data_IF_566839066722
#
_entry.id   IF_566839066722
#
_cell.length_a   1.000
_cell.length_b   1.000
_cell.length_c   1.000
_cell.angle_alpha   90.00
_cell.angle_beta   90.00
_cell.angle_gamma   90.00
#
_symmetry.space_group_name_H-M   'P 1'
#
loop_
_entity.id
_entity.type
_entity.pdbx_description
1 polymer ?
#
# COMPACT_ATOMS: atom_id res chain seq x y z
N UNK A 1 -14.35 14.49 6.69
CA UNK A 1 -13.33 15.14 6.97
C UNK A 1 -13.01 13.20 7.64
N UNK A 2 -12.05 12.46 7.45
CA UNK A 2 -11.83 11.18 7.79
C UNK A 2 -10.38 11.56 8.50
N UNK A 3 -10.86 10.74 10.22
CA UNK A 3 -9.83 11.16 10.56
C UNK A 3 -8.15 10.46 10.47
N UNK A 4 -7.37 10.93 10.51
CA UNK A 4 -6.27 10.87 9.77
C UNK A 4 -5.51 9.76 11.19
N UNK A 5 -5.69 8.60 10.72
CA UNK A 5 -5.58 6.92 11.81
C UNK A 5 -4.39 6.88 11.85
N UNK A 6 -3.88 6.46 10.37
CA UNK A 6 -2.01 6.12 10.87
C UNK A 6 -1.03 6.88 11.72
N UNK A 7 -1.73 7.70 11.93
CA UNK A 7 -0.98 8.92 13.09
C UNK A 7 -1.14 8.33 14.64
N UNK A 8 -2.26 7.28 14.89
CA UNK A 8 -2.50 6.93 16.20
C UNK A 8 -1.66 5.72 16.87
N UNK A 9 -1.57 5.91 17.70
CA UNK A 9 -0.88 5.14 19.09
C UNK A 9 -1.18 4.05 18.72
N UNK A 10 -0.60 2.22 18.61
CA UNK A 10 -1.06 1.32 18.73
C UNK A 10 0.46 1.03 19.61
N UNK A 11 0.48 -0.77 20.36
CA UNK A 11 1.36 -0.75 21.61
C UNK A 11 2.81 0.35 21.63
N UNK A 12 2.27 1.30 21.97
CA UNK A 12 3.38 2.57 22.39
C UNK A 12 3.57 3.33 21.57
N UNK A 13 3.37 2.85 20.15
CA UNK A 13 4.31 3.18 18.64
C UNK A 13 3.26 3.68 17.69
N UNK A 14 3.03 5.19 16.77
CA UNK A 14 2.33 5.10 15.88
C UNK A 14 2.03 4.04 14.88
N UNK A 15 0.97 3.91 14.26
CA UNK A 15 0.81 3.09 13.00
C UNK A 15 1.85 3.31 12.19
N UNK A 16 2.18 4.15 11.49
CA UNK A 16 2.72 4.18 10.51
C UNK A 16 4.40 3.82 10.46
N UNK A 17 5.13 3.95 11.97
CA UNK A 17 5.94 3.00 12.04
C UNK A 17 6.46 1.68 12.10
N UNK A 18 5.10 1.15 13.20
CA UNK A 18 5.62 -0.16 12.31
C UNK A 18 5.53 -0.55 11.22
N UNK A 19 4.64 -0.27 10.09
CA UNK A 19 4.71 -0.40 8.93
C UNK A 19 6.30 0.12 8.14
N UNK A 20 6.49 0.95 8.76
CA UNK A 20 8.22 1.15 8.07
C UNK A 20 9.20 0.60 8.48
N UNK A 21 9.01 0.09 9.89
CA UNK A 21 10.08 -0.91 10.37
C UNK A 21 9.54 -2.36 9.60
N UNK A 22 8.42 -2.91 9.56
CA UNK A 22 8.37 -4.01 8.68
C UNK A 22 8.57 -3.61 6.94
N UNK A 23 8.76 -2.46 6.68
CA UNK A 23 9.07 -2.58 5.55
C UNK A 23 11.07 -2.60 5.23
N UNK A 24 11.38 -2.20 5.99
CA UNK A 24 12.71 -2.27 6.40
C UNK A 24 13.83 -3.64 5.66
N UNK A 25 14.58 -3.54 5.22
CA UNK A 25 15.58 -4.41 4.23
C UNK A 25 14.06 -5.33 3.13
N UNK A 26 12.89 -5.05 2.88
CA UNK A 26 12.21 -5.92 2.07
C UNK A 26 11.92 -4.90 0.74
N UNK A 27 12.47 -4.26 0.77
CA UNK A 27 12.49 -2.77 -0.44
C UNK A 27 13.41 -1.95 -0.76
N UNK A 28 12.84 -1.33 -2.04
CA UNK A 28 14.28 0.12 -1.99
C UNK A 28 13.76 1.46 -1.58
N UNK A 29 12.23 1.98 -2.41
CA UNK A 29 11.59 2.98 -2.64
C UNK A 29 10.37 2.73 -1.81
N UNK A 30 10.20 3.78 -0.92
CA UNK A 30 8.76 4.08 -0.60
C UNK A 30 7.81 5.35 -0.54
N UNK A 31 6.66 5.41 -1.59
CA UNK A 31 6.22 6.94 -1.77
C UNK A 31 4.70 6.78 -0.85
N UNK A 32 4.78 7.45 0.52
CA UNK A 32 3.51 8.11 1.26
C UNK A 32 3.16 9.12 0.36
N UNK A 33 1.44 8.96 -0.05
CA UNK A 33 0.59 9.56 -0.99
C UNK A 33 -0.11 10.00 0.71
N UNK A 34 -0.26 11.27 0.63
CA UNK A 34 -1.26 11.93 1.54
C UNK A 34 -2.19 12.88 1.29
N UNK A 35 -3.58 13.50 1.56
CA UNK A 35 -4.38 13.82 0.97
C UNK A 35 -4.09 15.89 0.96
N UNK A 36 -3.16 15.95 2.16
CA UNK A 36 -2.80 17.94 1.69
C UNK A 36 -1.66 17.59 2.10
N UNK A 37 -0.97 18.84 2.41
CA UNK A 37 0.41 19.58 3.05
C UNK A 37 0.41 19.11 4.67
N UNK A 38 -0.63 19.43 5.06
CA UNK A 38 -0.62 19.51 6.71
C UNK A 38 -0.37 18.13 7.04
N UNK A 39 -1.30 17.16 6.46
CA UNK A 39 -0.79 15.99 6.83
C UNK A 39 0.51 15.32 6.38
N UNK A 40 0.86 15.90 5.28
CA UNK A 40 2.29 15.67 5.08
C UNK A 40 3.07 15.67 6.40
N UNK A 41 3.55 16.95 6.88
CA UNK A 41 3.97 17.64 7.64
C UNK A 41 3.93 16.74 9.22
N UNK A 42 2.52 16.64 9.16
CA UNK A 42 2.75 15.86 10.42
C UNK A 42 3.01 14.63 10.38
N UNK A 43 3.09 13.61 9.54
CA UNK A 43 3.51 12.24 9.36
C UNK A 43 5.08 12.74 9.21
N UNK A 44 5.54 13.51 8.66
CA UNK A 44 7.17 14.07 8.59
C UNK A 44 7.42 14.38 9.85
N UNK A 45 6.96 14.92 10.96
CA UNK A 45 7.15 15.19 12.40
C UNK A 45 6.88 13.88 13.23
N UNK A 46 5.60 13.04 13.16
CA UNK A 46 6.04 11.98 14.01
C UNK A 46 7.19 10.95 13.52
N UNK A 47 7.44 10.92 12.21
CA UNK A 47 8.63 9.88 11.86
C UNK A 47 9.75 10.44 12.56
N UNK A 48 10.05 11.60 12.40
CA UNK A 48 11.14 12.68 12.89
C UNK A 48 11.44 12.15 14.29
N UNK A 49 10.34 12.30 14.86
CA UNK A 49 10.03 12.36 16.95
C UNK A 49 10.62 10.83 17.17
N UNK A 50 10.34 10.06 16.24
CA UNK A 50 10.46 8.57 16.77
C UNK A 50 11.77 7.98 16.35
N UNK A 51 12.07 8.18 15.25
CA UNK A 51 14.01 8.56 15.09
C UNK A 51 14.64 8.90 15.91
N UNK A 52 14.54 10.65 16.67
CA UNK A 52 15.29 11.27 17.50
C UNK A 52 15.55 10.33 19.11
N UNK A 53 14.06 9.77 19.23
CA UNK A 53 13.61 9.51 20.39
C UNK A 53 14.54 7.48 20.16
N UNK A 54 14.19 7.21 19.49
CA UNK A 54 15.57 6.22 19.34
C UNK A 54 17.12 6.11 19.42
N UNK A 55 17.80 7.03 18.77
CA UNK A 55 19.23 7.62 18.70
C UNK A 55 19.36 8.11 20.28
N UNK A 56 19.66 7.51 21.10
CA UNK A 56 19.67 8.30 22.42
C UNK A 56 21.34 8.75 22.47
N UNK A 57 22.41 8.39 21.16
CA UNK A 57 23.90 8.50 21.05
C UNK A 57 24.11 9.45 20.47
N UNK A 58 23.39 10.68 20.04
CA UNK A 58 23.86 11.62 19.24
C UNK A 58 23.18 13.35 19.66
N UNK A 59 23.10 13.59 20.73
CA UNK A 59 23.10 14.74 21.52
C UNK A 59 24.30 15.77 20.94
N UNK A 60 23.78 16.36 20.03
CA UNK A 60 25.13 17.53 19.65
C UNK A 60 25.04 17.78 17.87
N UNK A 61 23.58 18.51 17.51
CA UNK A 61 23.93 19.39 16.18
C UNK A 61 22.28 19.72 15.92
N UNK A 62 22.07 20.97 17.08
CA UNK A 62 20.70 21.26 16.49
C UNK A 62 20.88 22.44 15.63
N UNK A 63 21.01 22.27 14.54
CA UNK A 63 20.99 22.72 13.11
C UNK A 63 21.02 22.38 11.90
N UNK A 64 20.14 21.41 11.76
CA UNK A 64 19.47 21.20 10.33
C UNK A 64 17.83 20.52 10.88
N UNK A 65 16.92 21.14 10.87
CA UNK A 65 15.85 20.85 10.58
C UNK A 65 15.18 20.33 9.19
N UNK A 66 16.21 20.00 8.64
CA UNK A 66 15.93 19.01 6.88
C UNK A 66 17.01 18.09 7.16
N UNK A 67 17.10 17.27 8.03
CA UNK A 67 17.82 16.03 7.84
C UNK A 67 16.68 15.22 7.15
N UNK A 68 17.26 14.76 5.91
CA UNK A 68 16.27 13.75 5.07
C UNK A 68 16.18 12.32 5.81
N UNK A 69 14.95 11.90 5.54
CA UNK A 69 15.25 10.38 6.42
C UNK A 69 15.99 8.95 5.90
N UNK A 70 16.64 9.33 4.98
CA UNK A 70 17.80 8.78 4.19
C UNK A 70 18.91 7.95 5.49
N UNK A 71 19.15 7.85 6.63
CA UNK A 71 20.04 7.64 7.03
C UNK A 71 19.10 6.50 8.10
N UNK A 72 17.70 6.42 8.43
CA UNK A 72 17.32 5.43 9.15
C UNK A 72 16.36 4.20 8.63
N UNK A 73 15.88 4.18 7.67
CA UNK A 73 15.67 3.18 7.11
C UNK A 73 16.44 2.89 5.54
N UNK A 74 16.49 1.41 5.29
CA UNK A 74 17.53 1.09 3.78
C UNK A 74 16.67 1.64 2.56
N UNK A 75 15.61 2.13 2.69
CA UNK A 75 14.96 2.48 0.94
C UNK A 75 14.82 4.48 1.51
N UNK A 76 14.30 4.60 -0.03
CA UNK A 76 14.02 5.90 0.27
C UNK A 76 12.59 6.21 0.69
N UNK A 77 12.39 7.48 1.16
CA UNK A 77 10.57 8.07 1.64
C UNK A 77 10.53 9.46 0.74
N UNK A 78 9.77 9.13 -0.35
CA UNK A 78 9.23 10.14 -0.82
C UNK A 78 7.56 10.87 0.02
N UNK A 79 7.34 11.52 -0.15
CA UNK A 79 6.09 12.13 0.49
C UNK A 79 5.13 12.87 -0.36
N UNK A 80 4.12 12.37 -1.19
CA UNK A 80 3.54 13.48 -1.93
C UNK A 80 2.07 13.27 -1.70
N UNK A 81 1.51 14.47 -2.10
CA UNK A 81 0.61 14.92 -1.88
C UNK A 81 -0.86 14.62 -2.87
N UNK A 82 -2.08 13.98 -2.64
CA UNK A 82 -2.98 13.35 -3.83
C UNK A 82 -3.37 14.54 -4.92
N UNK A 83 -3.16 14.34 -6.05
CA UNK A 83 -2.90 14.88 -7.13
C UNK A 83 -4.76 15.63 -7.25
N UNK A 84 -5.67 14.50 -6.96
CA UNK A 84 -7.13 14.08 -7.01
C UNK A 84 -7.96 14.19 -5.99
N UNK A 85 -7.91 15.37 -4.97
CA UNK A 85 -8.68 15.41 -4.01
C UNK A 85 -10.33 14.33 -3.80
N UNK A 86 -10.10 13.96 -2.77
CA UNK A 86 -11.69 13.66 -2.51
C UNK A 86 -12.12 12.45 -3.07
N UNK A 87 -11.15 11.71 -4.26
CA UNK A 87 -11.91 10.50 -4.71
C UNK A 87 -11.58 9.20 -4.59
N UNK A 88 -11.20 9.42 -2.92
CA UNK A 88 -10.93 7.67 -2.28
C UNK A 88 -9.50 6.70 -2.50
N UNK A 89 -9.66 5.55 -2.64
CA UNK A 89 -8.17 5.47 -2.59
C UNK A 89 -7.49 5.06 -4.06
N UNK A 90 -8.57 5.24 -5.10
CA UNK A 90 -8.45 5.30 -6.21
C UNK A 90 -7.54 6.53 -6.72
N UNK A 91 -7.67 7.58 -6.03
CA UNK A 91 -6.67 8.61 -6.28
C UNK A 91 -5.38 8.79 -5.79
N UNK A 92 -5.59 8.19 -5.09
CA UNK A 92 -3.76 8.23 -4.05
C UNK A 92 -3.04 6.49 -5.03
N UNK A 93 -3.89 5.89 -5.33
CA UNK A 93 -3.15 4.75 -6.22
C UNK A 93 -2.40 5.63 -7.22
N UNK A 94 -3.34 5.89 -7.75
CA UNK A 94 -2.88 7.03 -9.43
C UNK A 94 -1.72 8.00 -8.73
N UNK A 95 -1.66 9.03 -8.40
CA UNK A 95 -0.86 9.72 -7.41
C UNK A 95 0.51 9.17 -7.34
N UNK A 96 0.26 7.84 -6.83
CA UNK A 96 1.35 6.86 -6.03
C UNK A 96 2.17 6.36 -7.42
N UNK A 97 1.27 5.67 -8.30
CA UNK A 97 2.13 5.13 -9.79
C UNK A 97 2.54 6.24 -10.01
N UNK A 98 2.56 7.50 -10.24
CA UNK A 98 2.92 8.65 -11.52
C UNK A 98 4.08 8.85 -10.52
N UNK A 99 4.76 8.70 -9.45
CA UNK A 99 6.23 9.13 -8.36
C UNK A 99 6.94 7.61 -8.88
N UNK A 100 6.44 6.41 -8.80
CA UNK A 100 7.35 5.31 -8.47
C UNK A 100 8.37 5.21 -9.67
N UNK A 101 9.33 4.83 -9.52
CA UNK A 101 10.61 4.61 -10.39
C UNK A 101 9.99 3.29 -10.93
N UNK A 102 10.07 2.34 -10.13
CA UNK A 102 9.87 0.91 -10.31
C UNK A 102 8.62 0.58 -11.61
N UNK A 103 7.93 -0.13 -12.35
CA UNK A 103 7.60 -0.80 -13.21
C UNK A 103 6.04 -1.69 -12.26
N UNK A 104 6.45 -1.89 -11.20
CA UNK A 104 5.48 -2.49 -10.42
C UNK A 104 5.63 -1.96 -8.77
N UNK A 105 4.30 -1.84 -7.90
CA UNK A 105 4.78 -1.52 -6.92
C UNK A 105 3.36 -2.36 -6.10
N UNK A 106 3.70 -2.55 -4.78
CA UNK A 106 2.72 -2.86 -3.70
C UNK A 106 2.43 -1.57 -2.70
N UNK A 107 0.70 -1.94 -2.84
CA UNK A 107 0.16 -0.95 -2.51
C UNK A 107 -0.26 -1.34 -1.26
N UNK A 108 -0.38 -0.27 0.05
CA UNK A 108 -0.73 -0.82 1.17
C UNK A 108 -1.35 0.59 1.84
N UNK A 109 -2.24 -0.11 2.92
CA UNK A 109 -2.88 1.71 3.33
C UNK A 109 -2.18 1.78 4.72
N UNK A 110 -2.32 3.46 4.72
CA UNK A 110 -1.31 3.47 5.93
C UNK A 110 -1.52 3.15 7.54
N UNK A 111 -3.10 2.52 7.26
CA UNK A 111 -3.85 2.20 8.92
C UNK A 111 -3.98 0.23 8.90
N UNK A 112 -3.14 -0.46 8.49
CA UNK A 112 -2.74 -1.77 8.37
C UNK A 112 -1.15 -1.69 9.22
N UNK A 113 -1.21 -1.39 10.51
CA UNK A 113 0.25 -1.63 11.42
C UNK A 113 0.30 -3.36 11.46
N UNK A 114 -0.29 -4.35 11.11
CA UNK A 114 0.14 -5.93 11.14
C UNK A 114 0.62 -6.18 9.75
N UNK A 115 0.96 -5.42 9.08
CA UNK A 115 1.43 -5.99 7.74
C UNK A 115 2.45 -7.22 8.02
N UNK A 116 2.82 -7.88 7.44
CA UNK A 116 3.84 -8.83 7.45
C UNK A 116 4.72 -8.93 6.63
N UNK A 117 6.05 -9.14 6.88
CA UNK A 117 7.10 -8.94 5.98
C UNK A 117 7.03 -10.02 5.34
N UNK A 118 6.73 -11.49 5.74
CA UNK A 118 6.55 -12.78 4.61
C UNK A 118 5.36 -12.39 3.70
N UNK A 119 4.69 -11.79 4.14
CA UNK A 119 3.08 -11.56 3.21
C UNK A 119 3.73 -10.65 1.77
N UNK A 120 4.50 -9.42 2.23
CA UNK A 120 5.08 -8.74 1.11
C UNK A 120 6.68 -9.44 0.37
N UNK A 121 6.96 -10.20 0.58
CA UNK A 121 8.20 -11.06 0.22
C UNK A 121 7.43 -11.90 -0.51
N UNK A 122 6.58 -12.74 -0.10
CA UNK A 122 5.59 -14.12 -1.17
C UNK A 122 5.13 -12.79 -2.27
N UNK A 123 4.33 -12.25 -1.77
CA UNK A 123 3.52 -11.21 -2.67
C UNK A 123 4.55 -11.05 -4.05
N UNK A 124 5.83 -10.11 -3.67
CA UNK A 124 6.99 -10.12 -4.85
C UNK A 124 7.03 -11.52 -5.85
N UNK A 125 7.24 -12.67 -4.44
CA UNK A 125 7.70 -13.87 -5.02
C UNK A 125 6.85 -14.37 -6.07
N UNK A 126 5.70 -14.76 -5.70
CA UNK A 126 4.69 -14.90 -6.44
C UNK A 126 4.37 -13.68 -7.84
N UNK A 127 4.22 -12.58 -7.59
CA UNK A 127 4.48 -12.12 -9.26
C UNK A 127 5.41 -12.15 -9.79
N UNK A 128 6.85 -12.29 -9.15
CA UNK A 128 7.67 -12.52 -10.11
C UNK A 128 8.15 -14.09 -11.02
N UNK A 129 7.70 -14.93 -10.43
CA UNK A 129 6.95 -15.89 -10.62
C UNK A 129 5.61 -16.48 -11.83
N UNK A 130 5.38 -15.62 -11.58
CA UNK A 130 3.91 -15.62 -12.77
C UNK A 130 4.21 -14.86 -14.01
N UNK A 131 5.28 -13.94 -13.52
CA UNK A 131 5.63 -13.32 -14.68
C UNK A 131 6.47 -13.65 -15.52
N UNK A 132 7.55 -14.63 -15.40
CA UNK A 132 8.06 -16.17 -16.25
C UNK A 132 7.17 -16.06 -16.80
N UNK A 133 5.93 -16.77 -16.76
CA UNK A 133 5.41 -17.52 -17.23
C UNK A 133 3.83 -16.95 -17.93
N UNK A 134 3.35 -16.06 -17.82
CA UNK A 134 2.56 -15.04 -18.28
C UNK A 134 2.83 -13.60 -18.54
N UNK A 135 3.03 -13.12 -19.67
CA UNK A 135 2.97 -11.69 -19.90
C UNK A 135 1.84 -10.63 -19.62
N UNK A 136 2.07 -9.68 -19.57
CA UNK A 136 0.51 -8.63 -19.34
C UNK A 136 0.02 -8.22 -18.48
N UNK A 137 0.29 -8.79 -17.22
CA UNK A 137 -0.73 -8.60 -15.49
C UNK A 137 -0.40 -7.09 -15.00
N UNK A 138 -1.29 -6.62 -14.90
CA UNK A 138 -1.60 -4.94 -14.83
C UNK A 138 -1.58 -4.85 -13.04
N UNK A 139 -2.34 -6.23 -12.19
CA UNK A 139 -2.89 -6.08 -11.13
C UNK A 139 -2.55 -7.85 -10.50
N UNK A 140 -1.67 -7.77 -8.83
CA UNK A 140 -1.86 -9.20 -8.85
C UNK A 140 -2.56 -8.80 -7.24
N UNK A 141 -3.96 -9.38 -6.89
CA UNK A 141 -4.33 -9.11 -6.30
C UNK A 141 -4.91 -10.21 -5.37
N UNK A 142 -4.79 -9.97 -3.88
CA UNK A 142 -5.18 -11.44 -2.82
C UNK A 142 -6.54 -11.55 -3.05
N UNK A 143 -7.22 -12.90 -2.87
CA UNK A 143 -8.52 -13.35 -2.80
C UNK A 143 -8.37 -14.66 -1.99
N UNK A 144 -9.24 -14.00 -0.88
CA UNK A 144 -10.10 -15.78 0.40
C UNK A 144 -11.33 -16.77 -0.63
N UNK A 145 -11.16 -17.81 -1.00
CA UNK A 145 -11.71 -19.03 -1.21
C UNK A 145 -12.18 -18.91 -2.68
N UNK A 146 -10.71 -18.72 -3.35
CA UNK A 146 -10.60 -19.37 -4.57
C UNK A 146 -10.32 -20.97 -4.75
N UNK A 147 -11.06 -21.57 -5.50
CA UNK A 147 -11.17 -22.61 -5.93
C UNK A 147 -9.93 -22.80 -7.12
N UNK A 148 -8.87 -24.01 -7.33
CA UNK A 148 -7.59 -23.80 -8.21
C UNK A 148 -7.79 -24.03 -9.47
N UNK A 149 -8.88 -23.44 -9.68
CA UNK A 149 -9.51 -23.60 -11.83
C UNK A 149 -9.78 -21.70 -11.46
N UNK A 150 -9.51 -20.91 -11.22
CA UNK A 150 -9.70 -19.47 -10.71
C UNK A 150 -8.58 -18.68 -11.05
N UNK A 151 -7.47 -19.26 -11.03
CA UNK A 151 -6.04 -18.55 -11.14
C UNK A 151 -6.20 -18.11 -12.56
N UNK A 152 -6.18 -16.42 -13.09
CA UNK A 152 -5.88 -15.73 -14.38
C UNK A 152 -7.50 -15.77 -14.82
N UNK A 153 -7.61 -14.91 -15.82
CA UNK A 153 -7.14 -13.83 -16.41
C UNK A 153 -8.00 -13.26 -17.25
N UNK A 154 -8.06 -11.29 -17.67
CA UNK A 154 -8.46 -10.71 -18.51
C UNK A 154 -9.84 -10.49 -18.05
N UNK A 155 -9.94 -8.90 -18.40
CA UNK A 155 -11.52 -8.01 -18.13
C UNK A 155 -12.66 -8.64 -18.94
N UNK A 156 -12.68 -9.88 -19.72
CA UNK A 156 -13.83 -10.58 -20.11
C UNK A 156 -14.29 -12.01 -20.07
N UNK A 157 -13.53 -12.88 -18.67
CA UNK A 157 -13.91 -13.43 -17.97
C UNK A 157 -15.47 -13.49 -17.24
N UNK A 158 -16.39 -14.04 -17.58
CA UNK A 158 -17.51 -14.36 -16.75
C UNK A 158 -17.98 -14.04 -15.75
N UNK A 159 -16.40 -15.08 -14.65
CA UNK A 159 -16.77 -15.17 -13.36
C UNK A 159 -15.99 -14.02 -12.62
N UNK A 160 -15.28 -12.85 -13.27
CA UNK A 160 -14.62 -11.75 -12.81
C UNK A 160 -15.27 -11.40 -11.73
N UNK A 161 -16.88 -11.64 -11.43
CA UNK A 161 -17.81 -11.06 -10.26
C UNK A 161 -17.98 -12.19 -9.20
N UNK A 162 -17.62 -13.55 -9.20
CA UNK A 162 -16.98 -14.40 -8.16
C UNK A 162 -16.17 -14.01 -7.67
N UNK A 163 -14.69 -13.53 -8.19
CA UNK A 163 -13.52 -13.12 -7.55
C UNK A 163 -13.32 -12.13 -7.35
N UNK A 164 -14.40 -10.90 -7.47
CA UNK A 164 -14.61 -9.94 -6.35
C UNK A 164 -14.93 -9.58 -5.58
N UNK A 165 -15.77 -10.91 -5.08
CA UNK A 165 -16.22 -11.01 -3.51
C UNK A 165 -15.95 -10.88 -2.48
N UNK A 166 -14.25 -11.27 -2.82
CA UNK A 166 -13.59 -11.59 -1.26
C UNK A 166 -12.39 -11.08 -1.43
N UNK A 167 -11.93 -9.82 -2.18
CA UNK A 167 -10.66 -9.34 -2.53
C UNK A 167 -9.89 -8.54 -1.59
N UNK A 168 -8.98 -8.27 -1.74
CA UNK A 168 -8.12 -7.17 -1.12
C UNK A 168 -7.62 -6.47 -1.73
N UNK A 169 -8.11 -5.09 -2.49
CA UNK A 169 -7.61 -4.60 -3.48
C UNK A 169 -6.09 -3.48 -3.05
N UNK A 170 -6.65 -3.39 -1.63
CA UNK A 170 -5.40 -1.74 -0.74
C UNK A 170 -4.03 -2.63 -0.28
N UNK A 171 -4.28 -3.85 -0.51
CA UNK A 171 -2.71 -5.24 -0.52
C UNK A 171 -2.85 -5.89 -1.55
N UNK A 172 -2.59 -5.29 -3.02
CA UNK A 172 -2.39 -5.95 -3.82
C UNK A 172 -0.97 -4.75 -4.85
N UNK A 173 -0.47 -5.89 -5.60
CA UNK A 173 0.80 -4.91 -6.76
C UNK A 173 -0.06 -4.74 -7.78
N UNK A 174 0.12 -3.00 -8.22
CA UNK A 174 -0.09 -2.72 -9.42
C UNK A 174 0.99 -2.39 -10.06
N UNK A 175 0.60 -2.94 -11.96
CA UNK A 175 1.85 -1.96 -12.84
C UNK A 175 1.87 -0.51 -12.89
N UNK A 176 2.45 0.14 -13.15
CA UNK A 176 2.28 1.75 -13.83
C UNK A 176 2.01 2.07 -15.18
N UNK A 177 0.99 0.91 -15.81
CA UNK A 177 0.49 0.59 -17.24
C UNK A 177 -1.14 1.16 -16.76
N UNK A 178 -1.21 1.05 -15.56
CA UNK A 178 -2.87 1.27 -15.60
C UNK A 178 -3.40 2.53 -15.19
N UNK A 179 -2.48 3.55 -15.00
CA UNK A 179 -2.40 5.04 -14.69
C UNK A 179 -3.55 5.69 -15.75
N UNK A 180 -3.59 5.46 -16.75
CA UNK A 180 -4.30 5.58 -17.95
C UNK A 180 -5.80 4.92 -17.60
N UNK A 181 -5.78 3.77 -16.95
CA UNK A 181 -7.33 3.35 -16.88
C UNK A 181 -7.65 3.66 -15.71
N UNK A 182 -7.38 4.32 -14.35
CA UNK A 182 -7.37 5.08 -13.92
C UNK A 182 -7.67 6.35 -13.90
N UNK A 183 -7.06 7.01 -14.53
CA UNK A 183 -7.14 8.23 -14.89
C UNK A 183 -8.78 8.37 -15.70
N UNK A 184 -9.10 7.38 -16.86
CA UNK A 184 -10.60 7.06 -17.73
C UNK A 184 -11.53 6.87 -16.33
N UNK A 185 -11.28 6.46 -15.42
CA UNK A 185 -12.34 5.99 -14.15
C UNK A 185 -12.75 7.22 -13.57
N UNK A 186 -11.45 8.15 -12.96
CA UNK A 186 -11.56 9.34 -11.99
C UNK A 186 -12.42 10.59 -13.24
N UNK A 187 -11.89 10.31 -14.30
CA UNK A 187 -12.94 11.38 -15.18
C UNK A 187 -14.02 11.33 -15.42
N UNK A 188 -14.66 9.95 -15.49
CA UNK A 188 -15.80 9.68 -15.23
C UNK A 188 -16.76 9.61 -13.88
N UNK A 189 -16.26 10.10 -12.70
CA UNK A 189 -16.13 9.83 -11.29
C UNK A 189 -16.68 8.09 -11.34
N UNK A 190 -15.72 7.21 -11.56
CA UNK A 190 -16.01 5.99 -11.28
C UNK A 190 -14.70 5.93 -10.18
N UNK A 191 -15.42 5.67 -8.55
CA UNK A 191 -14.34 5.79 -7.72
C UNK A 191 -13.98 4.41 -7.33
N UNK A 192 -14.42 3.59 -7.52
CA UNK A 192 -14.41 1.60 -6.40
C UNK A 192 -13.38 1.22 -7.44
N UNK A 193 -12.75 0.20 -6.69
CA UNK A 193 -11.83 -0.45 -7.36
C UNK A 193 -11.99 -1.14 -7.91
N UNK A 194 -13.27 -1.94 -7.92
CA UNK A 194 -13.99 -2.81 -7.90
C UNK A 194 -14.01 -2.68 -10.18
N UNK A 195 -14.79 -1.72 -9.97
CA UNK A 195 -14.58 -1.11 -11.66
C UNK A 195 -13.24 -1.00 -12.57
N UNK A 196 -12.08 -0.76 -11.45
CA UNK A 196 -10.52 -0.48 -12.10
C UNK A 196 -10.28 -2.39 -12.30
N UNK A 197 -9.89 -3.26 -11.30
CA UNK A 197 -10.22 -4.21 -11.92
C UNK A 197 -10.85 -5.36 -12.67
N UNK A 198 -11.70 -4.68 -12.86
CA UNK A 198 -12.78 -4.89 -14.14
C UNK A 198 -12.16 -4.60 -15.68
N UNK A 199 -11.22 -3.41 -15.42
CA UNK A 199 -10.72 -2.81 -16.86
C UNK A 199 -9.58 -3.22 -17.05
N UNK A 200 -8.62 -4.03 -16.32
CA UNK A 200 -7.11 -4.88 -16.18
C UNK A 200 -6.98 -5.84 -16.13
N UNK A 201 -5.83 -5.98 -16.55
CA UNK A 201 -5.20 -7.48 -16.69
C UNK A 201 -5.11 -8.25 -15.11
N UNK A 202 -6.09 -8.96 -14.35
CA UNK A 202 -5.83 -8.82 -12.75
C UNK A 202 -5.59 -10.58 -12.66
N UNK A 203 -4.31 -10.74 -12.02
CA UNK A 203 -4.20 -12.28 -11.16
C UNK A 203 -4.56 -12.27 -9.84
N UNK A 204 -5.35 -12.76 -9.76
CA UNK A 204 -5.68 -13.31 -8.08
C UNK A 204 -4.78 -14.42 -7.76
N UNK A 205 -4.45 -13.45 -6.62
CA UNK A 205 -3.91 -14.89 -5.31
C UNK A 205 -4.58 -15.36 -4.66
N UNK A 206 -4.29 -16.51 -4.24
CA UNK A 206 -5.37 -17.21 -3.00
C UNK A 206 -4.69 -17.62 -2.21
N UNK A 207 -5.31 -16.46 -0.74
CA UNK A 207 -4.40 -16.25 0.80
C UNK A 207 -5.50 -16.89 1.53
N UNK A 208 -6.17 -18.37 1.06
CA UNK A 208 -6.66 -18.95 2.39
C UNK A 208 -5.66 -19.80 3.52
N UNK A 209 -4.46 -20.25 2.66
CA UNK A 209 -3.34 -21.26 3.30
C UNK A 209 -2.30 -20.62 3.41
N UNK A 210 -2.13 -19.82 2.67
CA UNK A 210 -0.57 -18.59 2.35
C UNK A 210 -0.37 -17.76 3.46
N UNK A 211 -1.32 -17.23 3.89
CA UNK A 211 -0.74 -15.85 5.17
C UNK A 211 -1.90 -15.84 6.06
N UNK A 212 -1.59 -15.07 7.27
CA UNK A 212 -2.08 -14.64 8.60
C UNK A 212 -2.94 -13.92 7.93
N UNK A 213 -4.37 -14.40 8.13
CA UNK A 213 -5.35 -12.80 7.68
C UNK A 213 -5.20 -11.96 8.90
N UNK A 214 -4.37 -11.50 10.03
CA UNK A 214 -3.90 -10.63 10.09
C UNK A 214 -3.48 -9.52 9.95
N UNK A 215 -2.69 -9.98 8.79
CA UNK A 215 -1.89 -8.97 7.88
C UNK A 215 -3.00 -8.40 7.25
N UNK A 216 -3.93 -8.61 6.43
CA UNK A 216 -4.62 -7.64 6.03
C UNK A 216 -5.94 -6.92 7.21
N UNK A 217 -5.82 -7.26 8.47
CA UNK A 217 -6.68 -6.32 9.34
C UNK A 217 -6.42 -4.46 9.44
N UNK A 218 -7.52 -4.48 8.98
CA UNK A 218 -7.34 -2.58 9.09
C UNK A 218 -7.85 -2.47 9.74
N UNK A 219 -7.22 -1.65 10.80
CA UNK A 219 -7.93 -0.67 12.34
C UNK A 219 -8.91 0.30 12.07
N UNK A 220 -9.81 0.26 11.86
CA UNK A 220 -10.69 0.65 11.24
C UNK A 220 -12.01 1.32 12.60
N UNK A 221 -11.82 0.53 13.76
CA UNK A 221 -12.65 1.19 14.88
C UNK A 221 -11.82 1.17 15.72
N UNK A 222 -12.39 2.31 17.20
CA UNK A 222 -11.49 2.14 18.37
C UNK A 222 -11.66 1.54 19.13
N UNK A 223 -12.52 0.54 19.10
CA UNK A 223 -12.40 -1.12 19.86
C UNK A 223 -11.69 -1.94 19.74
N UNK A 224 -10.74 -1.63 18.40
CA UNK A 224 -9.62 -2.73 18.08
C UNK A 224 -8.41 -1.73 18.78
N UNK A 225 -8.51 -0.55 19.41
CA UNK A 225 -7.42 -0.21 19.79
C UNK A 225 -6.85 -0.42 21.27
N UNK A 226 -7.62 -1.53 21.77
CA UNK A 226 -7.52 -2.34 23.05
C UNK A 226 -6.68 -3.46 23.16
N UNK A 227 -5.91 -3.50 22.52
CA UNK A 227 -5.09 -4.83 22.59
C UNK A 227 -3.65 -4.46 22.76
#
# INVERSE_FOLDING_TARGET
MGKDKGSLIINKKPMIIHILETLNHQIDELVIVLNDSDRIARYKYIIQQYENSSNTNNINNTNNIMKEFNNSYSYSIQFVEDEIKNKGPLSGIYTGLKHISSDYTLVIPCDSPYIDADFLIAMFKIKNQILTDLQNIDAFVPSYGLTSDINCYNNKDNDIEIRLKSFEPLHSIYSKNIINSIKKLLDSDVLDLKSLLKEVNVYFINIDENFSKKSFKNLNKMDDLKL
#
